data_IF_315048101138
#
_entry.id   IF_315048101138
#
_cell.length_a   1.000
_cell.length_b   1.000
_cell.length_c   1.000
_cell.angle_alpha   90.00
_cell.angle_beta   90.00
_cell.angle_gamma   90.00
#
_symmetry.space_group_name_H-M   'P 1'
#
loop_
_entity.id
_entity.type
_entity.pdbx_description
1 polymer ?
#
# COMPACT_ATOMS: atom_id res chain seq x y z
N UNK A 1 26.58 10.15 6.60
CA UNK A 1 25.93 9.29 7.08
C UNK A 1 25.84 8.10 5.95
N UNK A 2 26.49 6.95 6.40
CA UNK A 2 26.18 5.77 5.70
C UNK A 2 25.02 5.15 5.06
N UNK A 3 24.77 5.85 4.02
CA UNK A 3 23.14 4.86 3.29
C UNK A 3 23.56 3.12 3.35
N UNK A 4 22.82 2.75 4.28
CA UNK A 4 22.73 0.72 4.22
C UNK A 4 21.82 0.52 3.04
N UNK A 5 22.56 0.25 2.04
CA UNK A 5 21.75 -0.53 0.72
C UNK A 5 21.01 -1.44 1.61
N UNK A 6 19.66 -1.44 1.95
CA UNK A 6 19.01 -3.06 2.07
C UNK A 6 19.35 -3.48 0.96
N UNK A 7 20.39 -4.03 0.67
CA UNK A 7 20.18 -5.34 -0.40
C UNK A 7 19.30 -6.53 0.07
N UNK A 8 17.97 -6.78 -0.31
CA UNK A 8 17.10 -8.09 0.27
C UNK A 8 18.28 -9.54 0.00
N UNK A 9 18.42 -10.07 1.15
CA UNK A 9 18.81 -11.39 1.26
C UNK A 9 18.26 -12.12 -0.14
N UNK A 10 19.03 -12.46 -0.89
CA UNK A 10 19.03 -13.69 -1.93
C UNK A 10 17.88 -13.98 -1.78
N UNK A 11 16.09 -13.64 -2.38
CA UNK A 11 15.63 -13.92 -2.96
C UNK A 11 15.95 -14.67 -4.16
N UNK A 12 15.86 -16.18 -3.83
CA UNK A 12 15.72 -17.33 -5.10
C UNK A 12 14.35 -16.97 -5.48
N UNK A 13 14.06 -16.78 -6.70
CA UNK A 13 12.76 -16.58 -7.40
C UNK A 13 12.14 -18.51 -7.92
N UNK A 14 11.64 -18.41 -6.97
CA UNK A 14 11.12 -20.15 -6.98
C UNK A 14 9.69 -19.55 -7.29
N UNK A 15 9.78 -19.87 -8.46
CA UNK A 15 8.41 -19.96 -9.18
C UNK A 15 7.40 -20.52 -9.06
N UNK A 16 6.35 -19.91 -8.49
CA UNK A 16 4.90 -21.21 -7.96
C UNK A 16 4.52 -22.01 -8.74
N UNK A 17 4.98 -22.23 -9.98
CA UNK A 17 4.46 -23.03 -10.95
C UNK A 17 5.27 -24.17 -11.01
N UNK A 18 6.87 -24.11 -10.32
CA UNK A 18 7.45 -25.35 -10.09
C UNK A 18 7.43 -26.40 -8.72
N UNK A 19 5.89 -26.39 -8.11
CA UNK A 19 6.07 -27.07 -6.68
C UNK A 19 4.55 -27.26 -7.12
N UNK A 20 3.94 -27.33 -8.77
CA UNK A 20 2.32 -28.51 -8.64
C UNK A 20 2.46 -30.06 -8.11
N UNK A 21 2.11 -30.21 -7.19
CA UNK A 21 2.11 -31.77 -7.30
C UNK A 21 1.90 -32.57 -7.95
N UNK A 22 2.98 -33.77 -8.77
CA UNK A 22 2.43 -34.32 -9.73
C UNK A 22 0.55 -35.00 -9.65
N UNK A 23 -0.05 -34.22 -10.61
CA UNK A 23 -1.55 -34.42 -10.42
C UNK A 23 -1.68 -36.39 -10.55
N UNK A 24 -2.17 -36.94 -9.64
CA UNK A 24 -1.91 -38.16 -9.61
C UNK A 24 -3.11 -38.51 -10.09
N UNK A 25 -3.51 -39.28 -11.11
CA UNK A 25 -4.22 -40.01 -11.82
C UNK A 25 -5.35 -40.57 -10.99
N UNK A 26 -6.81 -39.37 -10.72
CA UNK A 26 -8.14 -39.80 -10.15
C UNK A 26 -8.75 -40.69 -10.86
N UNK A 27 -8.91 -41.54 -10.31
CA UNK A 27 -9.75 -43.22 -10.40
C UNK A 27 -10.93 -42.83 -10.34
N UNK A 28 -12.17 -42.67 -10.96
CA UNK A 28 -13.33 -42.63 -10.74
C UNK A 28 -13.98 -43.87 -10.10
N UNK A 29 -14.70 -43.47 -8.76
CA UNK A 29 -15.94 -44.33 -8.04
C UNK A 29 -15.50 -44.28 -6.88
N UNK A 30 -15.93 -43.22 -5.59
CA UNK A 30 -17.19 -44.01 -5.11
C UNK A 30 -17.61 -42.45 -4.36
N UNK A 31 -18.94 -42.18 -4.15
CA UNK A 31 -19.28 -41.34 -3.28
C UNK A 31 -19.92 -41.63 -2.02
N UNK A 32 -18.68 -41.03 -1.13
CA UNK A 32 -18.98 -41.27 0.19
C UNK A 32 -18.26 -39.66 0.77
N UNK A 33 -19.02 -38.61 1.68
CA UNK A 33 -19.20 -37.56 2.17
C UNK A 33 -18.37 -38.13 3.90
N UNK A 34 -16.59 -37.73 3.53
CA UNK A 34 -16.39 -38.42 4.51
C UNK A 34 -15.29 -37.03 4.74
N UNK A 35 -15.24 -36.12 5.57
CA UNK A 35 -14.34 -35.03 5.76
C UNK A 35 -12.89 -35.92 5.62
N UNK A 36 -12.54 -34.85 4.52
CA UNK A 36 -10.87 -35.38 3.99
C UNK A 36 -9.43 -34.23 5.51
N UNK A 37 -9.61 -35.02 6.02
CA UNK A 37 -8.81 -34.95 6.91
C UNK A 37 -7.15 -35.71 5.77
N UNK A 38 -6.81 -34.46 5.57
CA UNK A 38 -5.22 -34.84 4.56
C UNK A 38 -4.10 -34.93 5.87
N UNK A 39 -4.34 -36.48 5.99
CA UNK A 39 -2.93 -37.20 6.56
C UNK A 39 -1.50 -36.88 6.12
N UNK A 40 -1.25 -35.88 6.70
CA UNK A 40 0.47 -35.33 6.27
C UNK A 40 0.92 -36.61 6.13
N UNK A 41 1.11 -37.57 4.89
CA UNK A 41 2.17 -38.14 4.12
C UNK A 41 3.58 -37.16 4.39
N UNK A 42 4.33 -37.71 6.15
CA UNK A 42 5.53 -37.27 5.50
C UNK A 42 6.39 -37.62 4.59
N UNK A 43 7.06 -37.05 3.71
CA UNK A 43 8.08 -37.67 2.66
C UNK A 43 8.48 -38.93 3.41
N UNK A 44 8.33 -40.07 3.19
CA UNK A 44 9.28 -41.08 3.60
C UNK A 44 11.02 -40.53 3.07
N UNK A 45 11.76 -39.96 3.91
CA UNK A 45 12.72 -40.23 3.75
C UNK A 45 13.04 -41.64 3.70
N UNK A 46 13.93 -42.00 2.26
CA UNK A 46 14.31 -43.20 1.63
C UNK A 46 15.53 -43.12 2.93
N UNK A 47 15.36 -44.71 3.83
CA UNK A 47 16.81 -44.73 4.24
C UNK A 47 18.16 -45.11 3.53
N UNK A 48 17.82 -45.32 2.70
CA UNK A 48 19.41 -45.94 1.34
C UNK A 48 20.05 -44.85 1.20
N UNK A 49 19.30 -43.33 1.20
CA UNK A 49 20.15 -42.57 0.23
C UNK A 49 21.51 -41.76 1.75
N UNK A 50 22.40 -42.18 0.84
CA UNK A 50 23.96 -41.47 1.49
C UNK A 50 23.82 -40.30 1.56
N UNK A 51 24.09 -40.31 3.07
CA UNK A 51 23.69 -38.72 3.60
C UNK A 51 25.08 -37.92 3.36
N UNK A 52 26.03 -38.41 2.52
CA UNK A 52 27.53 -37.67 1.60
C UNK A 52 27.25 -37.11 0.22
N UNK A 53 25.99 -37.83 0.12
CA UNK A 53 25.57 -36.97 -1.52
C UNK A 53 24.45 -36.01 -1.04
N UNK A 54 24.09 -35.24 0.04
CA UNK A 54 23.24 -34.66 0.33
C UNK A 54 24.35 -33.02 0.70
N UNK A 55 25.38 -32.26 -0.73
CA UNK A 55 25.42 -31.41 -0.85
C UNK A 55 24.65 -30.01 0.16
N UNK A 56 25.18 -29.10 0.99
CA UNK A 56 24.86 -28.48 1.79
C UNK A 56 23.25 -27.69 0.98
N UNK A 57 23.68 -27.15 -0.45
CA UNK A 57 22.48 -26.77 -1.42
C UNK A 57 21.51 -27.60 -1.47
N UNK A 58 21.12 -28.94 -1.61
CA UNK A 58 20.19 -30.09 -1.70
C UNK A 58 19.46 -29.95 -0.35
N UNK A 59 20.36 -30.23 0.81
CA UNK A 59 19.37 -29.76 2.04
C UNK A 59 18.83 -28.81 2.54
N UNK A 60 19.58 -27.34 1.90
CA UNK A 60 18.28 -26.48 1.98
C UNK A 60 17.21 -26.37 1.04
N UNK A 61 17.69 -26.82 0.01
CA UNK A 61 16.48 -27.26 -0.89
C UNK A 61 15.05 -28.54 -0.08
N UNK A 62 15.59 -29.54 0.26
CA UNK A 62 14.13 -30.36 0.88
C UNK A 62 14.36 -29.61 2.01
N UNK A 63 14.98 -28.81 2.59
CA UNK A 63 14.55 -28.22 3.87
C UNK A 63 12.75 -27.35 3.77
N UNK A 64 13.46 -26.61 2.30
CA UNK A 64 12.39 -25.46 2.18
C UNK A 64 11.14 -26.06 1.51
N UNK A 65 11.15 -27.13 0.74
CA UNK A 65 9.82 -27.84 0.33
C UNK A 65 9.38 -27.99 1.29
N UNK A 66 10.05 -28.93 2.49
CA UNK A 66 9.35 -29.76 3.86
C UNK A 66 8.64 -28.43 3.86
N UNK A 67 9.42 -27.38 4.97
CA UNK A 67 8.73 -25.96 5.40
C UNK A 67 7.26 -25.23 4.33
N UNK A 68 8.03 -25.47 3.00
CA UNK A 68 6.70 -25.05 2.39
C UNK A 68 5.41 -25.55 2.34
N UNK A 69 5.43 -26.99 2.46
CA UNK A 69 4.32 -27.98 2.66
C UNK A 69 3.87 -28.14 3.69
N UNK A 70 4.46 -27.65 5.24
CA UNK A 70 3.68 -27.35 6.50
C UNK A 70 2.77 -26.32 6.09
N UNK A 71 1.46 -26.11 6.66
CA UNK A 71 0.56 -25.13 6.97
C UNK A 71 1.07 -24.17 8.00
N UNK A 72 2.25 -24.54 9.08
CA UNK A 72 2.62 -24.00 9.86
C UNK A 72 3.88 -23.20 10.36
N UNK A 73 4.32 -23.89 9.21
CA UNK A 73 5.96 -23.89 8.93
C UNK A 73 6.03 -22.22 7.64
N UNK A 74 4.80 -22.93 6.63
CA UNK A 74 5.19 -22.32 5.37
C UNK A 74 5.12 -20.73 5.29
N UNK A 75 4.65 -20.04 5.96
CA UNK A 75 5.10 -18.31 6.07
C UNK A 75 6.18 -18.44 6.55
N UNK A 76 7.73 -18.73 6.93
CA UNK A 76 8.59 -18.67 6.78
C UNK A 76 9.59 -18.68 5.55
N UNK A 77 9.31 -19.68 4.52
CA UNK A 77 9.67 -19.21 3.06
C UNK A 77 8.83 -18.95 2.13
N UNK A 78 6.86 -19.25 2.28
CA UNK A 78 5.88 -18.23 1.56
C UNK A 78 6.17 -16.58 1.44
N UNK A 79 6.10 -16.08 0.22
CA UNK A 79 5.44 -14.77 -0.13
C UNK A 79 4.26 -14.07 0.18
N UNK A 80 3.41 -15.29 0.73
CA UNK A 80 1.74 -15.54 0.93
C UNK A 80 1.53 -14.75 1.81
N UNK A 81 0.62 -13.81 2.00
CA UNK A 81 0.36 -13.09 3.11
C UNK A 81 -0.19 -14.05 4.46
N UNK A 82 0.31 -13.74 5.74
CA UNK A 82 -0.41 -14.31 6.39
C UNK A 82 -1.84 -13.46 6.98
N UNK A 83 -2.36 -14.92 7.46
CA UNK A 83 -3.49 -14.70 7.76
C UNK A 83 -4.02 -15.30 9.13
N UNK A 84 -5.26 -14.26 9.93
CA UNK A 84 -5.38 -14.66 11.15
C UNK A 84 -5.76 -15.94 11.43
N UNK A 85 -5.85 -16.97 10.81
CA UNK A 85 -6.05 -18.35 10.67
C UNK A 85 -4.98 -19.16 11.09
N UNK A 86 -3.47 -18.05 10.39
CA UNK A 86 -2.33 -19.18 10.49
C UNK A 86 -1.07 -18.14 12.11
N UNK A 87 -1.82 -18.94 13.25
CA UNK A 87 -1.61 -18.94 14.76
C UNK A 87 -0.39 -19.51 15.09
N UNK A 88 0.88 -18.71 15.09
CA UNK A 88 1.83 -19.73 15.90
C UNK A 88 1.54 -20.67 17.02
N UNK A 89 2.22 -21.43 17.31
CA UNK A 89 2.18 -22.33 18.30
C UNK A 89 2.55 -21.52 19.98
N UNK A 90 2.19 -21.38 20.90
CA UNK A 90 2.83 -20.36 22.08
C UNK A 90 4.42 -21.25 22.42
N UNK A 91 4.79 -19.90 22.58
CA UNK A 91 7.10 -20.36 23.39
C UNK A 91 6.58 -21.51 23.89
N UNK A 92 6.78 -22.36 24.18
CA UNK A 92 7.24 -22.86 25.22
C UNK A 92 8.86 -23.48 25.73
N UNK A 93 8.99 -22.99 26.75
CA UNK A 93 10.17 -23.00 27.54
C UNK A 93 10.34 -24.53 28.06
N UNK A 94 11.27 -24.99 27.22
CA UNK A 94 11.57 -26.14 27.54
C UNK A 94 12.43 -26.47 28.88
N UNK A 95 11.74 -27.64 29.89
CA UNK A 95 12.88 -27.71 31.19
C UNK A 95 13.85 -28.60 30.66
N UNK A 96 14.95 -28.62 31.42
CA UNK A 96 15.74 -29.68 31.48
C UNK A 96 15.36 -31.19 31.50
N UNK A 97 15.88 -32.09 31.32
CA UNK A 97 15.52 -33.25 31.43
C UNK A 97 15.43 -33.48 33.05
N UNK A 98 14.30 -34.34 34.03
CA UNK A 98 14.11 -34.52 35.15
C UNK A 98 15.28 -35.20 35.68
N UNK A 99 15.50 -36.02 34.55
CA UNK A 99 16.90 -37.45 35.34
C UNK A 99 18.00 -36.94 34.55
N UNK A 100 18.68 -35.76 34.59
CA UNK A 100 20.31 -35.48 34.74
C UNK A 100 20.32 -34.76 36.36
N UNK A 101 21.38 -35.55 36.29
CA UNK A 101 21.85 -35.77 37.83
C UNK A 101 22.50 -34.04 37.71
N UNK A 102 22.39 -33.07 38.43
CA UNK A 102 22.76 -31.77 38.90
C UNK A 102 24.16 -31.97 39.38
N UNK A 103 25.12 -31.60 38.48
CA UNK A 103 27.06 -31.41 39.27
C UNK A 103 26.75 -30.96 40.45
N UNK A 104 27.54 -31.70 41.43
CA UNK A 104 27.78 -31.77 42.97
C UNK A 104 28.87 -30.36 43.30
N UNK A 105 28.79 -29.19 42.50
CA UNK A 105 29.80 -28.49 42.92
C UNK A 105 30.56 -27.84 44.04
N UNK A 106 29.92 -28.49 45.48
CA UNK A 106 30.87 -28.56 46.68
C UNK A 106 31.68 -29.90 46.82
N UNK A 107 31.62 -30.87 46.00
CA UNK A 107 32.01 -31.94 46.21
C UNK A 107 33.48 -31.58 44.68
N UNK A 108 32.85 -30.75 44.14
CA UNK A 108 34.06 -30.39 43.33
C UNK A 108 35.35 -29.29 43.89
N UNK A 109 34.48 -28.83 44.51
CA UNK A 109 35.50 -27.90 45.36
C UNK A 109 36.24 -28.42 46.12
N UNK A 110 35.85 -29.56 47.04
CA UNK A 110 36.29 -30.25 47.86
C UNK A 110 37.18 -31.22 47.10
N UNK A 111 36.87 -31.47 46.07
CA UNK A 111 38.11 -32.92 45.51
C UNK A 111 39.47 -31.42 45.29
N UNK A 112 39.14 -30.57 44.66
CA UNK A 112 40.50 -29.60 44.14
C UNK A 112 40.86 -29.06 45.39
N UNK A 113 40.55 -28.98 46.40
CA UNK A 113 41.23 -28.38 47.88
C UNK A 113 41.87 -30.00 48.38
N UNK A 114 41.61 -31.07 48.23
CA UNK A 114 42.17 -32.65 48.74
C UNK A 114 43.21 -32.71 47.84
N UNK A 115 43.21 -32.23 46.65
CA UNK A 115 44.33 -32.52 45.96
C UNK A 115 45.87 -32.21 45.92
N UNK A 116 45.65 -30.78 46.81
CA UNK A 116 46.66 -30.28 47.25
C UNK A 116 46.99 -30.62 48.41
N UNK A 117 46.59 -31.27 49.19
CA UNK A 117 46.99 -31.50 50.65
C UNK A 117 47.05 -33.23 50.90
N UNK A 118 46.54 -34.29 49.47
CA UNK A 118 46.59 -35.88 49.76
C UNK A 118 47.37 -36.57 48.85
N UNK A 119 47.79 -37.63 49.35
CA UNK A 119 48.73 -38.28 48.54
C UNK A 119 47.66 -39.63 47.74
N UNK A 120 46.69 -39.36 48.32
CA UNK A 120 45.29 -40.13 47.64
C UNK A 120 44.90 -39.56 46.17
N UNK A 121 45.12 -39.42 45.78
CA UNK A 121 45.08 -38.43 44.26
C UNK A 121 44.39 -39.16 43.16
N UNK A 122 44.33 -40.25 43.09
CA UNK A 122 43.58 -40.75 42.08
C UNK A 122 42.29 -41.05 42.46
N UNK A 123 41.90 -41.53 43.19
CA UNK A 123 39.92 -41.38 43.57
C UNK A 123 39.54 -40.21 43.52
N UNK A 124 39.92 -39.20 43.55
CA UNK A 124 39.69 -37.65 44.31
C UNK A 124 39.77 -37.00 42.74
N UNK A 125 40.58 -37.83 41.76
CA UNK A 125 40.39 -37.41 40.36
C UNK A 125 39.84 -38.06 39.89
N UNK A 126 39.26 -39.33 39.62
CA UNK A 126 38.20 -39.76 39.41
C UNK A 126 36.94 -39.04 39.42
N UNK A 127 36.83 -39.18 40.19
CA UNK A 127 35.62 -38.39 41.17
C UNK A 127 35.22 -36.88 40.48
N UNK A 128 36.25 -35.96 40.47
CA UNK A 128 36.47 -34.85 39.70
C UNK A 128 36.19 -34.70 38.40
N UNK A 129 36.65 -35.76 37.90
CA UNK A 129 36.38 -36.20 36.23
C UNK A 129 35.24 -36.71 36.09
N UNK A 130 34.50 -37.61 36.93
CA UNK A 130 33.24 -38.10 36.84
C UNK A 130 32.38 -36.70 36.81
N UNK A 131 32.61 -35.77 37.56
CA UNK A 131 31.73 -34.43 38.05
C UNK A 131 31.71 -33.73 36.91
N UNK A 132 33.19 -33.01 36.44
CA UNK A 132 33.36 -32.31 35.17
C UNK A 132 32.62 -33.12 34.25
N UNK A 133 32.39 -34.26 33.85
CA UNK A 133 31.73 -34.68 33.01
C UNK A 133 30.26 -34.52 33.19
N UNK A 134 29.20 -34.39 34.78
CA UNK A 134 28.07 -33.87 34.90
C UNK A 134 27.64 -32.21 34.51
N UNK A 135 28.66 -31.84 34.63
CA UNK A 135 29.06 -30.42 34.52
C UNK A 135 28.92 -30.08 32.91
N UNK A 136 30.21 -30.81 32.12
CA UNK A 136 29.84 -30.46 30.55
C UNK A 136 28.21 -31.45 29.64
N UNK A 137 27.68 -32.00 30.48
CA UNK A 137 26.42 -32.61 29.72
C UNK A 137 25.60 -31.67 30.12
N UNK A 138 25.76 -31.20 31.39
CA UNK A 138 24.40 -30.24 31.93
C UNK A 138 24.49 -28.59 31.13
N UNK A 139 25.57 -28.80 30.98
CA UNK A 139 25.91 -27.08 29.93
C UNK A 139 25.49 -27.81 28.63
N UNK A 140 25.68 -28.67 28.02
CA UNK A 140 25.36 -29.04 26.61
C UNK A 140 23.88 -29.16 26.41
N UNK A 141 23.01 -30.04 27.61
CA UNK A 141 21.38 -29.56 27.82
C UNK A 141 21.14 -28.31 27.58
N UNK A 142 21.35 -27.14 28.45
CA UNK A 142 20.80 -26.01 28.59
C UNK A 142 21.71 -25.04 27.84
N UNK A 143 22.58 -24.91 26.55
CA UNK A 143 23.07 -24.30 25.63
C UNK A 143 22.05 -24.66 24.89
N UNK A 144 21.54 -25.98 24.45
CA UNK A 144 20.50 -26.52 23.32
C UNK A 144 18.97 -25.83 23.57
N UNK A 145 18.89 -25.98 25.11
CA UNK A 145 17.52 -25.52 25.34
C UNK A 145 17.79 -24.08 25.17
N UNK A 146 18.76 -23.42 24.97
CA UNK A 146 18.69 -22.05 25.05
C UNK A 146 18.40 -21.77 23.48
N UNK A 147 19.48 -22.43 22.74
CA UNK A 147 19.26 -22.07 21.44
C UNK A 147 17.54 -22.72 21.29
N UNK A 148 17.24 -23.43 21.12
CA UNK A 148 15.44 -23.72 21.06
C UNK A 148 14.87 -22.54 21.08
N UNK A 149 14.86 -21.98 22.64
CA UNK A 149 14.30 -21.04 22.91
C UNK A 149 14.18 -19.61 22.27
N UNK A 150 15.96 -19.30 21.80
CA UNK A 150 15.80 -18.24 20.58
C UNK A 150 15.61 -18.26 19.19
N UNK A 151 15.66 -19.36 18.56
CA UNK A 151 15.02 -19.71 17.71
C UNK A 151 13.28 -20.11 17.75
N UNK A 152 13.01 -20.16 18.61
CA UNK A 152 11.42 -19.71 18.78
C UNK A 152 10.98 -18.03 18.92
N UNK A 153 12.06 -17.39 19.73
CA UNK A 153 11.67 -15.76 19.95
C UNK A 153 12.20 -15.48 17.90
N UNK A 154 13.02 -15.39 17.43
CA UNK A 154 12.95 -15.49 16.18
C UNK A 154 12.31 -15.63 15.81
N UNK A 155 11.52 -16.70 15.40
CA UNK A 155 10.02 -17.01 14.42
C UNK A 155 9.10 -16.43 14.96
N UNK A 156 9.09 -15.84 16.35
CA UNK A 156 7.76 -15.05 16.49
C UNK A 156 7.95 -13.59 16.44
N UNK A 157 9.33 -13.17 16.39
CA UNK A 157 9.56 -11.85 15.56
C UNK A 157 9.18 -11.69 14.29
N UNK A 158 9.60 -12.67 13.40
CA UNK A 158 9.56 -12.81 12.13
C UNK A 158 8.20 -13.03 11.71
N UNK A 159 7.40 -13.62 12.36
CA UNK A 159 6.22 -13.66 12.01
C UNK A 159 4.96 -12.39 12.23
N UNK A 160 5.45 -11.62 13.51
CA UNK A 160 5.00 -10.47 14.25
C UNK A 160 5.17 -9.68 12.72
N UNK A 161 6.69 -9.42 12.46
CA UNK A 161 6.79 -8.83 11.23
C UNK A 161 6.30 -9.14 10.36
N UNK A 162 5.87 -10.08 9.68
CA UNK A 162 4.72 -10.66 8.40
C UNK A 162 3.15 -9.52 8.74
N UNK A 163 3.05 -10.37 10.25
CA UNK A 163 1.64 -9.74 10.38
C UNK A 163 1.39 -8.09 10.15
N UNK A 164 2.53 -7.29 10.63
CA UNK A 164 2.54 -5.97 10.77
C UNK A 164 2.56 -5.43 9.48
N UNK A 165 2.75 -5.98 8.30
CA UNK A 165 2.99 -5.47 6.88
C UNK A 165 1.25 -6.19 6.54
N UNK A 166 1.04 -7.25 6.52
CA UNK A 166 -0.13 -7.63 5.93
C UNK A 166 -1.49 -6.70 6.73
N UNK A 167 -1.37 -6.53 8.00
CA UNK A 167 -1.88 -5.34 8.86
C UNK A 167 -1.53 -3.64 7.84
N UNK A 168 -0.81 -3.00 7.32
CA UNK A 168 -0.73 -1.87 6.89
C UNK A 168 -1.08 -2.08 5.49
N UNK A 169 -0.68 -2.83 4.51
CA UNK A 169 -1.20 -3.32 3.53
C UNK A 169 -2.67 -3.20 3.41
N UNK A 170 -3.47 -3.92 4.26
CA UNK A 170 -5.12 -3.64 4.64
C UNK A 170 -5.83 -2.57 4.69
N UNK A 171 -4.48 -1.63 5.11
CA UNK A 171 -4.68 -0.15 6.45
C UNK A 171 -4.51 0.72 4.83
N UNK A 172 -3.48 0.40 4.24
CA UNK A 172 -3.39 1.44 2.90
C UNK A 172 -4.50 1.24 2.04
N UNK A 173 -4.97 0.39 2.17
CA UNK A 173 -6.32 0.13 0.99
C UNK A 173 -7.90 0.56 1.39
N UNK A 174 -8.07 1.21 2.66
CA UNK A 174 -9.17 1.83 2.86
C UNK A 174 -8.80 3.81 2.44
N UNK A 175 -9.68 4.13 2.30
CA UNK A 175 -10.02 5.07 2.48
C UNK A 175 -9.31 6.09 3.58
N UNK A 176 -8.81 6.90 3.34
CA UNK A 176 -7.88 8.23 4.24
C UNK A 176 -8.67 8.80 5.68
N UNK A 177 -9.86 8.57 5.54
CA UNK A 177 -11.08 8.45 6.72
C UNK A 177 -10.94 7.53 7.64
N UNK A 178 -10.34 6.89 7.35
CA UNK A 178 -10.37 5.28 8.05
C UNK A 178 -8.83 4.76 8.63
N UNK A 179 -8.10 5.39 8.18
CA UNK A 179 -6.18 5.26 8.06
C UNK A 179 -6.33 5.50 10.24
N UNK A 180 -6.27 3.86 10.90
CA UNK A 180 -6.17 4.92 12.55
C UNK A 180 -4.17 4.92 12.72
N UNK A 181 -3.60 4.87 11.47
CA UNK A 181 -2.19 4.45 11.30
C UNK A 181 -1.63 5.29 10.19
N UNK A 182 -1.02 6.22 10.48
CA UNK A 182 0.16 6.52 9.45
C UNK A 182 1.41 5.98 9.38
N UNK A 183 1.81 5.00 8.25
CA UNK A 183 3.07 4.05 8.30
C UNK A 183 2.52 3.07 9.31
N UNK A 184 1.35 2.74 9.77
CA UNK A 184 1.18 1.21 10.60
C UNK A 184 2.05 1.64 11.68
N UNK A 185 2.03 2.53 12.23
CA UNK A 185 2.79 2.68 13.78
C UNK A 185 1.66 2.92 15.01
N UNK A 186 1.09 2.97 15.65
CA UNK A 186 0.46 3.25 16.69
C UNK A 186 0.20 4.78 17.07
N UNK A 187 -0.29 5.49 16.18
CA UNK A 187 -0.48 6.93 16.11
C UNK A 187 -0.92 7.68 17.45
N UNK A 188 0.38 7.91 18.35
CA UNK A 188 -0.16 8.28 19.75
C UNK A 188 -0.67 9.91 19.65
N UNK A 189 -2.07 9.74 19.68
CA UNK A 189 -2.86 10.94 19.52
C UNK A 189 -2.59 12.19 20.75
N UNK A 190 -1.75 12.03 21.42
CA UNK A 190 -1.26 13.35 22.03
C UNK A 190 0.32 14.07 21.93
N UNK A 191 0.90 13.44 21.06
CA UNK A 191 1.88 14.20 20.54
C UNK A 191 1.69 15.44 19.76
N UNK A 192 2.57 16.65 19.83
CA UNK A 192 2.19 17.71 19.46
C UNK A 192 2.64 17.56 17.70
N UNK A 193 3.08 16.74 17.15
CA UNK A 193 3.75 16.40 15.78
C UNK A 193 1.88 16.19 15.19
N UNK A 194 1.30 15.10 16.20
CA UNK A 194 0.07 14.78 15.51
C UNK A 194 -0.91 15.78 15.55
N UNK A 195 -0.39 16.83 16.32
CA UNK A 195 -1.86 17.92 16.46
C UNK A 195 -1.26 18.77 15.63
N UNK A 196 -0.52 19.43 15.06
CA UNK A 196 0.32 19.73 13.68
C UNK A 196 -0.37 19.32 12.40
N UNK A 197 0.11 17.98 12.52
CA UNK A 197 -0.99 17.46 10.79
C UNK A 197 -2.21 17.34 10.91
N UNK A 198 -2.73 17.77 11.92
CA UNK A 198 -4.25 17.54 11.97
C UNK A 198 -4.88 19.11 11.48
N UNK A 199 -3.58 20.45 11.99
CA UNK A 199 -3.84 21.41 11.45
C UNK A 199 -3.52 21.71 10.15
N UNK A 200 -2.44 21.41 9.72
CA UNK A 200 -1.99 21.41 8.43
C UNK A 200 -3.27 21.02 7.04
N UNK A 201 -3.58 19.77 7.79
CA UNK A 201 -5.12 18.73 7.16
C UNK A 201 -5.82 19.82 6.93
N UNK A 202 -6.23 20.42 8.37
CA UNK A 202 -7.89 21.27 8.10
C UNK A 202 -7.36 22.77 7.74
N UNK A 203 -6.20 23.50 7.63
CA UNK A 203 -5.83 24.61 6.83
C UNK A 203 -5.54 24.07 5.18
N UNK A 204 -5.38 23.43 4.77
CA UNK A 204 -5.29 22.80 3.47
C UNK A 204 -6.53 22.49 3.06
N UNK A 205 -7.78 21.54 3.49
CA UNK A 205 -9.33 21.47 3.69
C UNK A 205 -10.11 22.86 3.24
N UNK A 206 -9.59 23.88 4.50
CA UNK A 206 -9.89 24.95 4.68
C UNK A 206 -10.10 26.15 3.12
N UNK A 207 -8.96 26.01 2.81
CA UNK A 207 -7.89 26.78 1.67
C UNK A 207 -9.06 26.02 0.54
N UNK A 208 -9.23 24.97 0.36
CA UNK A 208 -9.57 24.10 -0.93
C UNK A 208 -11.09 24.21 -0.77
N UNK A 209 -11.45 24.57 0.43
CA UNK A 209 -13.31 24.91 0.10
C UNK A 209 -13.13 26.31 -0.22
N UNK A 210 -12.44 27.40 0.30
CA UNK A 210 -12.84 28.50 -0.20
C UNK A 210 -12.28 28.90 -1.70
N UNK A 211 -10.77 28.02 -2.26
CA UNK A 211 -10.68 28.07 -3.61
C UNK A 211 -11.87 27.47 -4.00
N UNK A 212 -12.47 26.69 -4.03
CA UNK A 212 -13.64 25.74 -4.31
C UNK A 212 -15.12 26.99 -4.75
N UNK A 213 -15.16 27.46 -3.70
CA UNK A 213 -16.37 28.53 -3.74
C UNK A 213 -16.16 29.70 -4.54
N UNK A 214 -14.50 30.15 -4.35
CA UNK A 214 -14.34 31.56 -5.11
C UNK A 214 -14.22 31.18 -6.84
N UNK A 215 -13.89 29.81 -6.93
CA UNK A 215 -14.51 29.39 -8.19
C UNK A 215 -15.49 29.18 -8.58
N UNK A 216 -16.60 29.06 -7.68
CA UNK A 216 -18.20 28.64 -7.93
C UNK A 216 -18.63 30.51 -8.17
N UNK A 217 -18.25 31.18 -7.11
CA UNK A 217 -18.50 32.36 -7.73
C UNK A 217 -18.20 33.09 -8.96
N UNK A 218 -17.11 32.43 -9.32
CA UNK A 218 -16.39 33.42 -10.64
C UNK A 218 -16.90 32.84 -12.24
N UNK A 219 -17.70 31.34 -11.63
CA UNK A 219 -18.47 30.87 -12.83
C UNK A 219 -19.75 31.47 -12.93
N UNK A 220 -20.47 32.13 -11.49
CA UNK A 220 -21.75 32.47 -11.66
C UNK A 220 -21.58 33.89 -12.21
N UNK A 221 -20.92 34.55 -11.88
CA UNK A 221 -20.67 35.82 -12.72
C UNK A 221 -20.28 35.92 -14.14
N UNK A 222 -19.32 34.67 -14.74
CA UNK A 222 -19.55 34.53 -16.31
C UNK A 222 -21.02 34.03 -16.46
N UNK A 223 -21.43 33.51 -16.48
CA UNK A 223 -22.97 33.06 -16.53
C UNK A 223 -23.73 34.47 -16.66
N UNK A 224 -24.06 35.06 -15.54
CA UNK A 224 -25.01 36.54 -15.72
C UNK A 224 -24.69 36.60 -16.83
N UNK A 225 -22.68 37.41 -16.77
CA UNK A 225 -22.67 38.30 -18.04
C UNK A 225 -22.69 37.88 -19.13
N UNK A 226 -23.08 36.08 -19.61
CA UNK A 226 -23.20 35.83 -21.18
C UNK A 226 -24.54 35.73 -21.08
N UNK A 227 -25.68 35.59 -20.38
CA UNK A 227 -27.08 35.68 -20.32
C UNK A 227 -27.38 37.03 -20.50
N UNK A 228 -26.41 38.02 -19.82
CA UNK A 228 -26.44 39.41 -20.56
C UNK A 228 -26.25 39.64 -22.05
N UNK A 229 -24.92 39.17 -22.54
CA UNK A 229 -24.88 39.33 -23.81
C UNK A 229 -26.06 38.31 -24.80
N UNK A 230 -26.54 37.35 -24.63
CA UNK A 230 -27.19 36.42 -25.55
C UNK A 230 -28.73 37.34 -25.50
N UNK A 231 -29.24 38.04 -24.21
CA UNK A 231 -30.12 38.93 -24.56
C UNK A 231 -30.27 40.44 -25.16
N UNK A 232 -29.56 40.93 -25.13
CA UNK A 232 -29.03 42.16 -26.01
C UNK A 232 -28.85 41.70 -27.53
N UNK A 233 -28.01 40.27 -27.40
CA UNK A 233 -28.01 39.81 -28.93
C UNK A 233 -29.17 39.48 -30.02
N UNK A 234 -30.35 38.92 -29.35
CA UNK A 234 -31.34 38.77 -29.74
C UNK A 234 -32.10 39.93 -29.91
N UNK A 235 -32.19 40.89 -28.79
CA UNK A 235 -33.02 42.23 -28.77
C UNK A 235 -32.26 42.89 -30.15
N UNK A 236 -30.89 42.93 -30.37
CA UNK A 236 -30.75 43.61 -31.80
C UNK A 236 -30.70 42.55 -32.45
N UNK A 237 -30.85 42.07 -33.38
CA UNK A 237 -31.31 40.76 -33.92
C UNK A 237 -32.99 40.73 -34.30
N UNK A 238 -33.89 41.29 -33.51
CA UNK A 238 -35.09 41.30 -33.64
C UNK A 238 -34.79 42.30 -34.21
N UNK A 239 -34.48 43.65 -33.66
CA UNK A 239 -34.40 45.18 -34.42
C UNK A 239 -33.82 45.19 -35.70
N UNK A 240 -32.62 44.57 -35.95
CA UNK A 240 -32.45 44.04 -37.53
C UNK A 240 -33.04 43.21 -38.41
N UNK A 241 -34.15 42.52 -37.74
CA UNK A 241 -35.07 42.04 -38.88
C UNK A 241 -36.11 43.06 -38.99
N UNK A 242 -36.32 44.07 -38.31
CA UNK A 242 -37.57 45.06 -38.67
C UNK A 242 -36.87 45.89 -39.79
N UNK A 243 -35.31 46.26 -39.21
CA UNK A 243 -34.70 47.29 -39.95
C UNK A 243 -34.64 46.83 -41.75
N UNK A 244 -34.23 45.71 -42.18
CA UNK A 244 -34.37 44.92 -43.11
C UNK A 244 -35.83 44.62 -44.01
N UNK A 245 -36.73 44.25 -43.24
CA UNK A 245 -38.25 44.59 -43.64
C UNK A 245 -38.87 45.73 -44.00
N UNK A 246 -37.95 46.90 -43.48
CA UNK A 246 -38.38 48.08 -43.78
C UNK A 246 -37.40 48.63 -44.82
N UNK A 247 -36.44 47.93 -45.27
CA UNK A 247 -35.64 48.78 -45.93
C UNK A 247 -36.01 47.86 -47.14
N UNK A 248 -36.26 46.12 -47.08
CA UNK A 248 -36.56 45.76 -48.57
C UNK A 248 -38.60 46.60 -48.96
N UNK A 249 -39.59 46.86 -47.99
CA UNK A 249 -40.16 47.44 -48.62
C UNK A 249 -39.69 49.07 -49.04
N UNK A 250 -39.00 49.74 -48.68
CA UNK A 250 -38.36 50.95 -49.71
C UNK A 250 -37.97 50.36 -50.74
N UNK A 251 -36.64 49.40 -50.92
CA UNK A 251 -36.50 49.22 -52.11
C UNK A 251 -37.01 48.34 -53.24
N UNK A 252 -38.58 47.93 -52.70
CA UNK A 252 -39.61 47.82 -53.29
C UNK A 252 -40.35 48.99 -54.27
N UNK A 253 -40.12 50.09 -53.34
CA UNK A 253 -40.90 51.56 -53.60
C UNK A 253 -40.13 51.67 -54.71
N UNK A 254 -38.85 51.83 -54.61
CA UNK A 254 -37.82 52.73 -55.54
C UNK A 254 -37.78 51.69 -57.29
N UNK A 255 -38.03 50.70 -56.75
CA UNK A 255 -38.50 49.22 -58.10
C UNK A 255 -39.23 50.38 -59.15
N UNK A 256 -40.64 49.85 -58.25
CA UNK A 256 -41.47 50.63 -58.64
C UNK A 256 -41.48 52.05 -59.37
N UNK A 257 -40.92 52.85 -58.88
CA UNK A 257 -40.57 54.24 -59.10
C UNK A 257 -39.56 54.47 -60.07
N UNK A 258 -38.13 53.11 -61.11
CA UNK A 258 -37.75 53.45 -61.73
C UNK A 258 -36.61 53.52 -61.69
N UNK A 259 -35.90 53.82 -59.88
CA UNK A 259 -35.27 54.34 -59.72
C UNK A 259 -33.57 53.53 -59.72
N UNK A 260 -32.57 53.53 -60.85
CA UNK A 260 -31.36 53.13 -60.34
C UNK A 260 -30.68 52.62 -59.26
N UNK A 261 -30.54 51.49 -59.14
CA UNK A 261 -29.58 50.24 -57.95
C UNK A 261 -28.40 51.30 -57.13
N UNK A 262 -28.03 52.28 -58.17
CA UNK A 262 -26.61 52.81 -57.51
C UNK A 262 -27.02 53.97 -56.68
N UNK A 263 -28.60 54.46 -56.61
CA UNK A 263 -28.85 55.38 -55.58
C UNK A 263 -29.88 54.73 -54.43
N UNK A 264 -29.76 53.33 -54.54
CA UNK A 264 -30.55 53.11 -53.24
C UNK A 264 -29.84 53.27 -52.25
N UNK A 265 -30.54 53.01 -50.77
CA UNK A 265 -29.33 52.80 -49.47
C UNK A 265 -29.19 52.26 -49.10
N UNK A 266 -28.02 51.53 -48.59
CA UNK A 266 -26.92 50.68 -48.61
C UNK A 266 -28.09 49.60 -47.29
N UNK A 267 -27.72 48.96 -47.14
CA UNK A 267 -28.30 47.82 -46.53
C UNK A 267 -28.20 47.53 -45.21
N UNK A 268 -28.77 47.97 -44.61
CA UNK A 268 -28.98 47.80 -42.85
C UNK A 268 -27.22 46.83 -42.46
N UNK A 269 -26.51 47.11 -41.74
CA UNK A 269 -25.25 46.39 -41.37
C UNK A 269 -25.63 45.67 -40.42
N UNK A 270 -26.12 44.51 -39.23
CA UNK A 270 -25.67 43.70 -38.24
C UNK A 270 -24.53 43.99 -37.11
N UNK A 271 -25.01 44.35 -36.04
CA UNK A 271 -24.10 44.59 -34.93
C UNK A 271 -23.36 42.86 -35.07
N UNK A 272 -22.05 42.67 -34.70
CA UNK A 272 -21.50 41.27 -34.41
C UNK A 272 -21.71 41.07 -32.91
N UNK A 273 -22.34 39.58 -32.59
CA UNK A 273 -21.95 39.62 -31.28
C UNK A 273 -20.80 39.81 -30.24
N UNK A 274 -19.63 39.77 -31.21
CA UNK A 274 -18.27 40.45 -30.34
C UNK A 274 -17.72 42.24 -30.20
N UNK A 275 -19.02 42.77 -31.09
CA UNK A 275 -19.50 44.03 -31.03
C UNK A 275 -19.75 44.53 -29.51
N UNK A 276 -21.17 43.67 -29.89
CA UNK A 276 -22.25 43.83 -28.06
C UNK A 276 -21.67 43.42 -27.13
N UNK A 277 -20.36 42.53 -26.92
CA UNK A 277 -19.71 42.29 -26.09
C UNK A 277 -18.82 43.44 -25.52
N UNK A 278 -18.11 43.66 -26.77
CA UNK A 278 -17.50 45.40 -26.46
C UNK A 278 -17.83 46.16 -25.95
N UNK A 279 -19.00 46.73 -26.36
CA UNK A 279 -20.09 47.98 -25.73
C UNK A 279 -20.25 47.36 -24.37
N UNK A 280 -21.17 46.15 -24.09
CA UNK A 280 -21.32 45.77 -22.60
C UNK A 280 -20.21 45.53 -21.79
N UNK A 281 -19.04 45.44 -21.53
CA UNK A 281 -17.91 45.63 -21.07
C UNK A 281 -17.57 47.19 -20.85
N UNK A 282 -17.77 47.84 -21.94
CA UNK A 282 -17.14 49.11 -21.99
C UNK A 282 -18.25 50.02 -21.01
N UNK A 283 -19.69 49.58 -20.81
CA UNK A 283 -21.06 50.33 -20.27
C UNK A 283 -20.53 49.53 -18.65
N UNK A 284 -19.86 48.60 -18.36
CA UNK A 284 -19.77 47.61 -17.02
C UNK A 284 -18.42 48.04 -16.42
N UNK A 285 -17.72 49.32 -16.91
CA UNK A 285 -16.19 49.09 -16.59
C UNK A 285 -15.80 50.01 -15.23
N UNK A 286 -16.84 49.85 -13.75
CA UNK A 286 -16.53 50.10 -12.43
C UNK A 286 -16.33 49.07 -12.03
N UNK A 287 -15.65 47.77 -12.43
CA UNK A 287 -15.88 46.62 -11.85
C UNK A 287 -14.46 46.33 -12.64
N UNK A 288 -13.43 46.30 -11.18
CA UNK A 288 -11.75 45.71 -11.59
C UNK A 288 -11.60 44.03 -11.93
N UNK A 289 -12.53 43.49 -11.78
CA UNK A 289 -12.57 42.02 -11.59
C UNK A 289 -12.60 41.06 -12.71
N UNK A 290 -12.95 42.14 -14.14
CA UNK A 290 -13.17 41.62 -15.07
C UNK A 290 -12.75 40.95 -16.02
N UNK A 291 -11.38 41.86 -16.25
CA UNK A 291 -10.77 41.75 -17.80
C UNK A 291 -10.26 40.58 -17.75
N UNK A 292 -9.77 39.73 -16.72
CA UNK A 292 -8.71 39.19 -16.79
C UNK A 292 -9.31 37.57 -17.29
N UNK A 293 -10.52 37.35 -17.16
CA UNK A 293 -11.73 36.09 -17.98
C UNK A 293 -12.35 36.08 -19.02
N UNK A 294 -12.13 36.66 -19.84
CA UNK A 294 -12.57 36.55 -21.02
C UNK A 294 -12.09 36.76 -22.53
N UNK A 295 -10.83 36.73 -22.22
CA UNK A 295 -9.62 36.48 -23.45
C UNK A 295 -9.38 34.85 -24.00
N UNK A 296 -9.73 33.74 -23.12
CA UNK A 296 -8.98 32.40 -23.34
C UNK A 296 -9.96 31.83 -24.15
N UNK A 297 -11.68 32.04 -24.25
CA UNK A 297 -11.94 31.23 -24.99
C UNK A 297 -12.90 31.85 -26.34
N UNK A 298 -12.37 31.89 -27.38
CA UNK A 298 -12.82 32.20 -28.77
C UNK A 298 -12.21 31.37 -29.60
N UNK A 299 -12.58 30.07 -29.71
CA UNK A 299 -12.69 29.34 -30.76
C UNK A 299 -13.27 29.96 -32.22
N UNK A 300 -12.31 29.97 -33.17
CA UNK A 300 -12.95 30.84 -34.64
C UNK A 300 -13.93 30.38 -35.47
N UNK A 301 -14.89 29.50 -34.33
CA UNK A 301 -15.69 28.64 -35.53
C UNK A 301 -17.44 29.16 -36.26
N UNK A 302 -17.25 30.31 -35.91
CA UNK A 302 -18.67 30.97 -36.61
C UNK A 302 -18.52 32.27 -37.68
N UNK A 303 -17.89 32.56 -38.54
CA UNK A 303 -18.29 32.49 -39.56
C UNK A 303 -18.35 32.28 -40.86
N UNK A 304 -19.42 31.29 -41.31
CA UNK A 304 -19.67 30.91 -42.15
C UNK A 304 -21.55 31.34 -42.46
#
# INVERSE_FOLDING_TARGET
MAVFHHQPPTSFDIDVATHLPASGTTSPNSHGSGIITHSLQRPILDPTIDPSLFTPSKRACAMYSSLSMSNSASFLVAKAKLTSAQSLPPIILEKAPADNEEPDWEAMRLSLERLHLSDKKVDDVTELSKNIGRAQRHNRIYRSIAEGAQAQLVLASMHNAKLQVALNEKEKGKTDNLCLLDDGMPRIWTSDSSREQVRERTEAREKEEKDAQAQKERAKKKRNINDAIEKEWKQNKAHHDIEIAKWEAQCARWDVEGLPRKYWDPKPTRLTKRQIREQLIATHTDIDDVEEVVVAQFDEDDDN
#
